data_IF_624886091896
#
_entry.id   IF_624886091896
#
_cell.length_a   1.000
_cell.length_b   1.000
_cell.length_c   1.000
_cell.angle_alpha   90.00
_cell.angle_beta   90.00
_cell.angle_gamma   90.00
#
_symmetry.space_group_name_H-M   'P 1'
#
loop_
_entity.id
_entity.type
_entity.pdbx_description
1 polymer ?
#
# COMPACT_ATOMS: atom_id res chain seq x y z
N UNK A 1 -5.83 -11.31 -18.94
CA UNK A 1 -4.63 -10.78 -17.82
C UNK A 1 -3.22 -10.17 -18.43
N UNK A 2 -3.32 -8.79 -18.53
CA UNK A 2 -2.17 -7.91 -18.96
C UNK A 2 -2.08 -7.51 -17.63
N UNK A 3 -0.41 -6.26 -17.55
CA UNK A 3 -0.24 -5.13 -17.01
C UNK A 3 -1.43 -3.76 -16.86
N UNK A 4 -1.80 -3.79 -17.82
CA UNK A 4 -2.96 -3.00 -18.19
C UNK A 4 -4.44 -2.94 -17.05
N UNK A 5 -4.76 -4.20 -17.08
CA UNK A 5 -5.77 -4.80 -16.05
C UNK A 5 -5.49 -4.48 -14.75
N UNK A 6 -4.27 -4.28 -14.49
CA UNK A 6 -3.91 -4.71 -13.21
C UNK A 6 -4.00 -2.76 -12.33
N UNK A 7 -4.60 -1.72 -13.61
CA UNK A 7 -4.98 -0.52 -13.12
C UNK A 7 -5.70 -0.41 -12.47
N UNK A 8 -6.56 -1.55 -12.11
CA UNK A 8 -7.71 -1.60 -11.59
C UNK A 8 -8.03 -1.69 -10.30
N UNK A 9 -6.68 -1.88 -9.96
CA UNK A 9 -6.64 -1.89 -8.50
C UNK A 9 -6.35 -0.27 -7.56
N UNK A 10 -5.65 0.64 -8.71
CA UNK A 10 -5.79 1.99 -8.35
C UNK A 10 -7.39 2.50 -7.96
N UNK A 11 -8.13 1.55 -8.30
CA UNK A 11 -9.13 2.35 -8.00
C UNK A 11 -10.19 1.15 -7.08
N UNK A 12 -9.93 0.09 -6.70
CA UNK A 12 -10.13 -1.02 -5.64
C UNK A 12 -10.09 -0.57 -4.37
N UNK A 13 -8.92 -0.08 -4.12
CA UNK A 13 -8.15 0.17 -2.43
C UNK A 13 -8.66 1.35 -1.85
N UNK A 14 -8.91 2.87 -2.49
CA UNK A 14 -9.61 3.80 -2.29
C UNK A 14 -10.82 3.67 -2.04
N UNK A 15 -11.73 2.83 -2.80
CA UNK A 15 -13.23 2.19 -2.51
C UNK A 15 -13.42 1.47 -1.47
N UNK A 16 -12.73 1.02 -0.89
CA UNK A 16 -12.42 0.49 0.45
C UNK A 16 -11.75 0.68 1.29
N UNK A 17 -11.56 2.02 1.62
CA UNK A 17 -10.77 2.97 2.26
C UNK A 17 -9.43 2.83 2.81
N UNK A 18 -8.87 2.46 1.74
CA UNK A 18 -7.01 2.44 1.94
C UNK A 18 -6.68 3.43 1.44
N UNK A 19 -5.73 4.61 2.11
CA UNK A 19 -4.88 5.04 1.48
C UNK A 19 -3.72 4.54 0.69
N UNK A 20 -3.43 4.93 -0.72
CA UNK A 20 -2.84 4.85 -1.53
C UNK A 20 -1.65 5.84 -1.54
N UNK A 21 -0.45 5.08 -1.15
CA UNK A 21 0.94 4.93 -0.61
C UNK A 21 1.87 5.16 -2.36
N UNK A 22 2.69 6.17 -2.85
CA UNK A 22 3.37 5.60 -3.74
C UNK A 22 4.40 4.58 -3.37
N UNK A 23 5.52 4.08 -4.00
CA UNK A 23 6.71 3.20 -4.05
C UNK A 23 7.95 4.16 -3.32
N UNK A 24 8.37 3.63 -2.37
CA UNK A 24 9.47 3.94 -1.43
C UNK A 24 10.47 4.14 -2.42
N UNK A 25 11.23 4.95 -2.04
CA UNK A 25 12.02 5.82 -2.88
C UNK A 25 13.04 4.92 -2.29
N UNK A 26 13.30 4.23 -1.52
CA UNK A 26 14.96 3.57 -1.26
C UNK A 26 14.57 2.12 -1.14
N UNK A 27 15.32 1.42 -1.90
CA UNK A 27 15.59 0.02 -1.83
C UNK A 27 15.11 -0.83 -0.56
N UNK A 28 14.03 -1.59 -1.20
CA UNK A 28 13.55 -2.83 0.07
C UNK A 28 13.29 -3.97 -0.43
N UNK A 29 13.58 -5.03 0.25
CA UNK A 29 13.44 -6.66 -0.36
C UNK A 29 11.40 -6.93 -0.71
N UNK A 30 11.05 -5.51 0.02
CA UNK A 30 9.79 -6.02 0.24
C UNK A 30 8.58 -4.63 0.71
N UNK A 31 7.52 -4.61 0.01
CA UNK A 31 6.25 -3.55 0.59
C UNK A 31 6.29 -3.51 2.08
N UNK A 32 6.50 -4.73 2.77
CA UNK A 32 6.45 -4.69 4.42
C UNK A 32 7.87 -4.02 4.99
N UNK A 33 8.74 -3.65 4.44
CA UNK A 33 9.94 -2.90 4.88
C UNK A 33 8.97 -1.30 4.66
N UNK A 34 8.39 -0.87 4.16
CA UNK A 34 7.62 0.48 3.60
C UNK A 34 7.53 0.80 5.20
N UNK A 35 8.16 2.35 5.80
CA UNK A 35 7.92 2.66 7.08
C UNK A 35 6.55 2.61 7.01
N UNK A 36 5.70 2.85 6.30
CA UNK A 36 4.22 2.83 6.94
C UNK A 36 3.46 1.86 6.64
N UNK A 37 4.02 0.88 6.68
CA UNK A 37 3.79 -0.56 6.71
C UNK A 37 4.41 -1.15 7.89
N UNK A 38 5.58 -1.09 7.73
CA UNK A 38 6.47 -1.51 9.36
C UNK A 38 5.75 -1.02 10.51
N UNK A 39 6.02 0.34 10.87
CA UNK A 39 5.98 1.10 11.77
C UNK A 39 4.27 1.71 12.16
N UNK A 40 3.13 1.67 10.97
CA UNK A 40 1.84 1.54 11.56
C UNK A 40 1.22 0.46 12.33
N UNK A 41 1.73 -0.53 11.57
CA UNK A 41 1.34 -2.30 12.39
C UNK A 41 1.67 -2.19 14.03
N UNK A 42 2.91 -1.42 14.44
CA UNK A 42 3.12 -1.02 15.92
C UNK A 42 1.64 -0.91 16.81
N UNK A 43 1.30 0.59 16.17
CA UNK A 43 0.14 1.35 16.89
C UNK A 43 -1.43 0.87 16.90
N UNK A 44 -1.99 1.02 17.86
CA UNK A 44 -3.15 0.53 18.23
C UNK A 44 -4.81 1.32 17.35
N UNK A 45 -3.61 2.15 16.41
CA UNK A 45 -5.04 3.12 15.27
C UNK A 45 -5.20 2.10 14.40
N UNK A 46 -6.24 2.00 13.80
CA UNK A 46 -6.52 1.23 12.51
C UNK A 46 -5.91 2.06 11.49
N UNK A 47 -5.65 1.30 10.06
CA UNK A 47 -4.65 1.22 9.62
C UNK A 47 -4.71 0.89 8.12
N UNK A 48 -5.15 1.47 7.21
CA UNK A 48 -5.68 0.69 5.53
C UNK A 48 -4.74 1.14 4.43
N UNK A 49 -3.94 0.61 4.17
CA UNK A 49 -3.20 1.44 2.92
C UNK A 49 -2.74 0.37 1.99
N UNK A 50 -2.34 0.54 0.69
CA UNK A 50 -2.25 0.04 -0.46
C UNK A 50 -1.28 0.74 -1.45
#
# INVERSE_FOLDING_TARGET
MTLEELAALDGCWPAQGCIVKPAHEVEVGAGRMHPTAFLRSLGPQPWRIA
#
